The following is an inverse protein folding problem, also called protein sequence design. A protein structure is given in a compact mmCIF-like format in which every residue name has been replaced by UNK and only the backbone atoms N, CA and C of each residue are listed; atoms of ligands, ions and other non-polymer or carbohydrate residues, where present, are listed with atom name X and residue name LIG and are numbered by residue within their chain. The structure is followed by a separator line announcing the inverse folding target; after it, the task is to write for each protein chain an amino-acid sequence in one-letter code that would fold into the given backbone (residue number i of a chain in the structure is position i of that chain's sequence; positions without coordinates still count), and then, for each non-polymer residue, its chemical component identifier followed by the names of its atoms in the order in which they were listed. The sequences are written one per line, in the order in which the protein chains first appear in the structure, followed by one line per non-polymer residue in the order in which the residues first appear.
data_IF_034897621111
#
_entry.id   IF_034897621111
#
_cell.length_a   1.000
_cell.length_b   1.000
_cell.length_c   1.000
_cell.angle_alpha   90.00
_cell.angle_beta   90.00
_cell.angle_gamma   90.00
#
_symmetry.space_group_name_H-M   'P 1'
#
loop_
_entity.id
_entity.type
_entity.pdbx_description
1 polymer ?
#
# COMPACT_ATOMS: atom_id res chain seq x y z
N UNK A 1 6.12 24.75 -9.92
CA UNK A 1 7.10 24.58 -10.46
C UNK A 1 7.82 23.85 -9.13
N UNK A 2 7.97 24.73 -7.95
CA UNK A 2 9.17 24.30 -6.61
C UNK A 2 8.73 23.19 -5.76
N UNK A 3 7.05 22.80 -5.38
CA UNK A 3 6.40 21.39 -5.05
C UNK A 3 6.93 19.83 -5.94
N UNK A 4 6.60 20.47 -7.30
CA UNK A 4 7.08 19.16 -8.03
C UNK A 4 8.44 18.46 -7.97
N UNK A 5 9.67 19.83 -8.49
CA UNK A 5 10.97 19.00 -8.08
C UNK A 5 11.16 18.61 -6.18
N UNK A 6 10.37 19.05 -5.06
CA UNK A 6 10.47 18.64 -4.04
C UNK A 6 10.29 16.93 -4.11
N UNK A 7 8.96 16.54 -4.80
CA UNK A 7 8.85 15.18 -5.11
C UNK A 7 9.63 14.30 -5.84
N UNK A 8 10.58 14.84 -6.76
CA UNK A 8 11.79 14.24 -7.48
C UNK A 8 11.20 14.35 -9.16
N UNK A 9 10.02 15.12 -9.52
CA UNK A 9 9.81 15.52 -10.70
C UNK A 9 8.85 15.29 -11.13
N UNK A 10 8.60 15.31 -12.33
CA UNK A 10 7.46 14.65 -13.73
C UNK A 10 8.31 13.39 -14.33
N UNK A 11 6.66 12.71 -14.29
CA UNK A 11 5.17 12.67 -13.67
C UNK A 11 5.07 12.89 -12.71
N UNK A 12 3.85 12.92 -12.10
CA UNK A 12 3.69 13.25 -10.61
C UNK A 12 2.79 12.72 -10.16
N UNK A 13 2.34 12.13 -8.55
CA UNK A 13 0.99 11.56 -8.60
C UNK A 13 0.07 12.51 -7.79
N UNK A 14 -0.71 12.79 -7.87
CA UNK A 14 -1.42 13.57 -7.45
C UNK A 14 -2.85 12.60 -6.49
N UNK A 15 -3.20 12.78 -5.22
CA UNK A 15 -4.11 11.92 -4.62
C UNK A 15 -5.09 12.61 -3.86
N UNK A 16 -5.87 12.58 -3.62
CA UNK A 16 -6.83 13.30 -2.52
C UNK A 16 -6.68 12.47 -1.62
N UNK A 17 -7.04 12.70 0.22
CA UNK A 17 -6.86 12.04 1.01
C UNK A 17 -7.92 11.46 1.97
N UNK A 18 -9.13 11.95 1.06
CA UNK A 18 -10.41 11.16 1.43
C UNK A 18 -10.87 10.14 -0.22
N UNK A 19 -10.98 9.14 0.15
CA UNK A 19 -11.52 8.07 -0.69
C UNK A 19 -10.91 6.69 -1.01
N UNK A 20 -11.61 5.50 -1.12
CA UNK A 20 -10.87 4.16 -1.23
C UNK A 20 -11.34 3.79 -2.52
N UNK A 21 -10.67 2.41 -3.14
CA UNK A 21 -10.30 2.31 -4.23
C UNK A 21 -9.48 2.53 -5.16
N UNK A 22 -8.94 3.59 -4.70
CA UNK A 22 -7.82 4.41 -6.11
C UNK A 22 -9.02 5.89 -6.86
N UNK A 23 -9.59 5.78 -6.45
CA UNK A 23 -10.77 6.81 -6.72
C UNK A 23 -9.84 8.52 -6.52
N UNK A 24 -9.75 9.46 -6.94
CA UNK A 24 -8.76 10.19 -6.81
C UNK A 24 -7.22 10.08 -6.48
N UNK A 25 -7.03 9.22 -7.25
CA UNK A 25 -5.40 9.11 -7.78
C UNK A 25 -5.38 9.65 -9.45
N UNK A 26 -4.33 10.47 -9.58
CA UNK A 26 -4.48 11.15 -10.98
C UNK A 26 -2.54 11.51 -11.13
N UNK A 27 -2.23 11.14 -12.27
CA UNK A 27 -1.10 11.42 -12.52
C UNK A 27 -0.70 12.66 -13.79
N UNK A 28 0.14 13.69 -13.38
CA UNK A 28 0.28 14.86 -13.94
C UNK A 28 1.52 14.89 -14.82
N UNK A 29 1.56 14.99 -16.11
CA UNK A 29 2.68 14.91 -16.80
C UNK A 29 3.90 16.18 -17.38
N UNK A 30 2.45 17.29 -16.83
CA UNK A 30 3.45 19.15 -16.75
C UNK A 30 3.19 19.76 -15.41
N UNK A 31 4.09 20.83 -15.41
CA UNK A 31 3.70 20.96 -14.48
C UNK A 31 2.46 22.06 -14.38
N UNK A 32 2.03 22.24 -15.55
CA UNK A 32 0.58 23.08 -15.90
C UNK A 32 -0.64 22.14 -15.83
N UNK A 33 -0.44 20.98 -15.68
CA UNK A 33 -1.09 20.19 -15.78
C UNK A 33 -1.20 19.42 -13.80
N UNK A 34 -0.35 20.04 -13.38
CA UNK A 34 -0.06 19.65 -11.23
C UNK A 34 -1.12 20.98 -10.83
N UNK A 35 -0.46 22.47 -11.67
CA UNK A 35 -0.95 23.53 -11.33
C UNK A 35 -2.48 23.51 -11.29
N UNK A 36 -3.21 22.88 -12.62
CA UNK A 36 -4.76 22.94 -12.65
C UNK A 36 -5.56 21.76 -12.01
N UNK A 37 -5.12 21.03 -11.56
CA UNK A 37 -5.26 19.75 -10.78
C UNK A 37 -5.24 20.22 -9.43
N UNK A 38 -4.36 20.86 -8.50
CA UNK A 38 -4.29 21.84 -7.16
C UNK A 38 -5.52 22.90 -7.29
N UNK A 39 -5.43 24.11 -8.29
CA UNK A 39 -6.46 24.55 -8.36
C UNK A 39 -7.88 24.30 -8.05
N UNK A 40 -8.04 23.55 -8.88
CA UNK A 40 -9.27 23.26 -9.37
C UNK A 40 -10.14 22.05 -7.78
N UNK A 41 -9.12 21.17 -7.03
CA UNK A 41 -9.52 20.91 -5.83
C UNK A 41 -9.51 21.29 -4.59
N UNK A 42 -8.48 22.40 -4.63
CA UNK A 42 -8.40 23.69 -3.26
C UNK A 42 -9.81 24.30 -3.48
N UNK A 43 -10.17 24.60 -4.74
CA UNK A 43 -11.72 25.29 -4.71
C UNK A 43 -12.56 24.65 -4.23
N UNK A 44 -12.47 23.61 -4.39
CA UNK A 44 -13.50 22.44 -3.67
C UNK A 44 -13.00 22.00 -2.97
N UNK A 45 -12.52 22.72 -1.93
CA UNK A 45 -12.04 22.49 -0.53
C UNK A 45 -11.38 20.43 0.02
N UNK A 46 -10.92 20.33 -1.17
CA UNK A 46 -10.24 19.17 -1.09
C UNK A 46 -8.60 19.05 -0.59
N UNK A 47 -8.33 18.48 0.32
CA UNK A 47 -6.81 18.17 -0.02
C UNK A 47 -6.12 16.95 -0.31
N UNK A 48 -5.30 17.38 -0.90
CA UNK A 48 -3.90 16.65 -2.01
C UNK A 48 -3.11 16.13 -1.42
N UNK A 49 -2.24 14.98 -1.44
CA UNK A 49 -1.57 14.63 -1.78
C UNK A 49 -0.17 14.25 -2.68
N UNK A 50 0.97 15.74 -3.02
CA UNK A 50 1.71 15.18 -4.18
C UNK A 50 2.76 14.05 -4.18
N UNK A 51 3.08 13.40 -4.73
CA UNK A 51 3.89 12.44 -4.96
C UNK A 51 4.93 11.71 -6.01
N UNK A 52 5.91 11.36 -5.78
CA UNK A 52 7.18 10.96 -6.65
C UNK A 52 6.09 9.74 -7.56
N UNK A 53 6.42 9.72 -8.78
CA UNK A 53 6.07 8.36 -9.73
C UNK A 53 7.14 7.85 -9.70
N UNK A 54 6.77 6.93 -9.13
CA UNK A 54 7.88 5.42 -9.50
C UNK A 54 7.69 4.65 -10.08
N UNK A 55 8.57 5.07 -11.50
CA UNK A 55 8.42 4.64 -12.83
C UNK A 55 8.52 3.12 -13.04
N UNK A 56 9.19 2.18 -12.43
CA UNK A 56 9.51 1.29 -12.42
C UNK A 56 8.42 0.10 -11.95
N UNK A 57 7.63 0.59 -10.81
CA UNK A 57 6.48 0.05 -10.48
C UNK A 57 5.08 0.60 -11.67
N UNK A 58 4.98 1.15 -12.38
CA UNK A 58 3.77 1.29 -13.24
C UNK A 58 3.04 0.30 -13.71
N UNK A 59 1.68 0.66 -13.09
CA UNK A 59 0.59 -0.64 -13.22
C UNK A 59 1.19 -1.66 -12.40
N UNK A 60 1.99 -1.61 -10.98
CA UNK A 60 2.27 -2.90 -10.86
C UNK A 60 2.56 -2.39 -8.98
N UNK A 61 2.31 -3.36 -8.16
CA UNK A 61 2.27 -3.02 -6.79
C UNK A 61 2.74 -4.33 -6.15
N UNK A 62 3.05 -4.84 -5.11
CA UNK A 62 3.13 -5.45 -4.14
C UNK A 62 1.91 -5.34 -3.00
N UNK A 63 1.20 -6.35 -2.77
CA UNK A 63 0.23 -6.79 -1.65
C UNK A 63 1.26 -7.51 -0.93
N UNK A 64 1.72 -7.59 0.38
CA UNK A 64 2.48 -7.96 1.36
C UNK A 64 1.07 -8.31 3.05
N UNK A 65 0.73 -9.18 3.38
CA UNK A 65 0.21 -9.49 4.41
C UNK A 65 0.98 -9.75 5.23
N UNK A 66 0.98 -8.46 6.54
CA UNK A 66 1.69 -8.60 7.98
C UNK A 66 0.81 -9.74 9.27
N UNK A 67 1.09 -10.12 9.59
CA UNK A 67 0.44 -10.76 11.06
C UNK A 67 1.31 -10.46 12.08
N UNK A 68 1.75 -10.24 13.10
CA UNK A 68 2.68 -9.94 13.94
C UNK A 68 3.69 -9.40 13.70
N UNK A 69 4.60 -10.35 13.69
CA UNK A 69 5.89 -9.39 13.17
C UNK A 69 6.60 -10.40 11.91
N UNK A 70 6.05 -11.31 11.15
CA UNK A 70 6.12 -11.63 10.01
C UNK A 70 4.93 -11.23 8.79
N UNK A 71 5.45 -11.62 7.85
CA UNK A 71 4.83 -11.50 6.41
C UNK A 71 4.29 -13.18 6.19
N UNK A 72 3.03 -13.16 6.51
CA UNK A 72 2.05 -14.36 6.06
C UNK A 72 1.93 -14.96 4.96
N UNK A 73 1.66 -13.58 4.22
CA UNK A 73 1.29 -13.99 1.92
C UNK A 73 1.68 -12.44 1.83
N UNK A 74 2.28 -12.51 0.19
CA UNK A 74 2.38 -11.84 -0.69
C UNK A 74 2.10 -11.93 -1.76
N UNK A 75 1.49 -11.37 -2.96
CA UNK A 75 1.14 -10.95 -4.04
C UNK A 75 1.92 -9.84 -5.04
N UNK A 76 2.29 -9.94 -6.13
CA UNK A 76 2.24 -9.30 -7.06
C UNK A 76 0.86 -9.09 -8.12
N UNK A 77 0.38 -7.79 -7.75
CA UNK A 77 -0.90 -6.97 -8.40
C UNK A 77 -0.73 -6.21 -9.59
N UNK A 78 -1.48 -6.59 -11.06
CA UNK A 78 -0.93 -6.28 -11.90
C UNK A 78 -2.38 -5.36 -12.60
N UNK A 79 -2.06 -4.08 -13.03
CA UNK A 79 -3.25 -3.67 -13.56
C UNK A 79 -3.33 -3.67 -15.43
N UNK A 80 -4.56 -3.47 -15.41
CA UNK A 80 -5.27 -3.76 -17.04
C UNK A 80 -4.73 -3.33 -18.27
N UNK A 81 -4.32 -3.66 -19.18
CA UNK A 81 -4.01 -2.62 -20.40
C UNK A 81 -4.30 -1.27 -20.17
N UNK A 82 -3.21 -0.30 -20.10
CA UNK A 82 -4.03 0.80 -20.07
C UNK A 82 -4.23 1.99 -18.97
N UNK A 83 -4.11 0.94 -18.26
CA UNK A 83 -4.68 1.65 -16.15
C UNK A 83 -2.80 1.55 -15.37
N UNK A 84 -2.82 2.43 -15.07
CA UNK A 84 -1.12 2.51 -13.79
C UNK A 84 -1.83 2.14 -12.98
N UNK A 85 -3.23 2.08 -12.26
CA UNK A 85 -3.32 1.45 -11.06
C UNK A 85 -3.73 0.00 -11.00
N UNK A 86 -3.09 -0.66 -9.72
CA UNK A 86 -3.00 -2.24 -9.90
C UNK A 86 -4.03 -2.76 -8.73
N UNK A 87 -4.92 -2.14 -8.35
CA UNK A 87 -6.05 -1.96 -7.40
C UNK A 87 -6.95 -3.69 -7.37
N UNK A 88 -6.93 -4.96 -6.93
CA UNK A 88 -7.30 -6.09 -7.24
C UNK A 88 -9.10 -5.80 -7.68
N UNK A 89 -9.48 -4.81 -6.83
CA UNK A 89 -11.37 -4.37 -7.10
C UNK A 89 -11.32 -3.66 -8.51
N UNK A 90 -10.80 -3.80 -9.36
CA UNK A 90 -10.54 -3.14 -10.76
C UNK A 90 -10.09 -4.18 -11.73
N UNK A 91 -10.34 -5.45 -11.06
CA UNK A 91 -9.89 -6.72 -11.96
C UNK A 91 -8.53 -6.52 -12.30
N UNK A 92 -7.58 -6.20 -11.57
CA UNK A 92 -5.97 -6.83 -11.62
C UNK A 92 -5.95 -7.89 -11.08
N UNK A 93 -4.98 -8.57 -12.04
CA UNK A 93 -4.25 -10.56 -11.44
C UNK A 93 -3.73 -10.35 -10.75
N UNK A 94 -4.09 -10.89 -9.52
CA UNK A 94 -2.67 -10.77 -8.27
C UNK A 94 -2.40 -12.37 -8.81
N UNK A 95 -1.28 -12.31 -8.43
CA UNK A 95 0.15 -13.37 -8.69
C UNK A 95 0.75 -13.83 -7.76
N UNK A 96 1.11 -15.00 -7.02
CA UNK A 96 1.95 -15.36 -6.05
C UNK A 96 3.02 -14.75 -5.66
N UNK A 97 4.12 -14.19 -4.95
CA UNK A 97 5.55 -14.59 -4.87
C UNK A 97 6.12 -14.35 -3.86
N UNK A 98 7.36 -14.82 -4.16
CA UNK A 98 8.21 -15.10 -2.89
C UNK A 98 8.89 -13.72 -2.64
N UNK A 99 8.55 -13.17 -1.41
CA UNK A 99 9.09 -11.83 -1.17
C UNK A 99 10.25 -11.35 -0.78
N UNK A 100 10.76 -10.57 -1.43
CA UNK A 100 12.61 -10.54 -1.10
C UNK A 100 12.63 -10.37 0.64
N UNK A 101 13.69 -10.45 1.38
CA UNK A 101 13.72 -9.73 2.47
C UNK A 101 13.71 -8.53 3.14
N UNK A 102 14.23 -7.72 2.28
CA UNK A 102 13.84 -6.43 1.81
C UNK A 102 12.72 -5.51 2.23
N UNK A 103 11.55 -6.48 1.16
CA UNK A 103 10.31 -6.13 1.38
C UNK A 103 9.59 -6.58 2.42
N UNK A 104 10.00 -7.84 2.88
CA UNK A 104 9.55 -8.25 4.39
C UNK A 104 9.63 -7.29 4.90
N UNK A 105 10.88 -7.61 5.57
CA UNK A 105 11.15 -6.29 6.76
C UNK A 105 10.67 -4.96 6.14
N UNK A 106 10.63 -4.67 5.26
CA UNK A 106 10.03 -2.97 5.30
C UNK A 106 8.62 -3.16 5.22
N UNK A 107 7.51 -4.02 5.09
CA UNK A 107 5.98 -4.62 5.34
C UNK A 107 5.87 -4.21 6.98
N UNK A 108 7.27 -5.03 8.06
CA UNK A 108 6.68 -5.21 9.35
C UNK A 108 7.22 -4.48 9.92
N UNK A 109 8.41 -3.80 9.83
CA UNK A 109 8.72 -2.68 10.32
C UNK A 109 7.29 -1.42 10.03
N UNK A 110 6.43 -1.13 8.70
CA UNK A 110 5.58 -0.38 8.51
C UNK A 110 4.04 -1.29 8.95
N UNK A 111 4.05 -1.61 9.69
CA UNK A 111 3.07 -2.62 10.57
C UNK A 111 3.18 -2.37 12.07
N UNK A 112 4.55 -2.17 12.17
CA UNK A 112 5.17 -2.38 13.78
C UNK A 112 5.08 -0.93 14.09
N UNK A 113 5.15 0.05 13.21
CA UNK A 113 5.17 1.48 13.45
C UNK A 113 4.00 2.41 13.80
N UNK A 114 2.90 1.94 13.02
CA UNK A 114 1.77 1.58 13.22
C UNK A 114 0.90 1.00 14.32
N UNK A 115 1.85 0.24 15.11
CA UNK A 115 1.08 -0.70 16.27
C UNK A 115 -0.30 -1.50 15.63
N UNK A 116 0.24 -2.17 14.26
CA UNK A 116 -1.32 -3.07 13.94
C UNK A 116 -0.12 -4.69 13.88
N UNK A 117 -1.30 -5.29 14.42
CA UNK A 117 -0.92 -6.77 14.53
C UNK A 117 -1.13 -7.49 13.31
N UNK A 118 -2.17 -7.08 12.49
CA UNK A 118 -2.81 -7.49 11.17
C UNK A 118 -2.22 -6.14 10.26
N UNK A 119 -1.96 -6.38 9.22
CA UNK A 119 -2.06 -5.03 8.41
C UNK A 119 -1.83 -5.28 6.71
N UNK A 120 -2.01 -5.12 5.96
CA UNK A 120 -2.27 -5.58 4.65
C UNK A 120 -0.97 -3.97 4.05
N UNK A 121 0.41 -4.06 3.91
CA UNK A 121 0.93 -3.71 3.76
C UNK A 121 0.76 -3.36 1.74
N UNK A 122 0.84 -2.39 0.84
CA UNK A 122 1.07 -2.12 -0.89
C UNK A 122 2.56 -1.23 -0.44
N UNK A 123 3.61 -1.97 -1.12
CA UNK A 123 4.84 -1.96 -1.59
C UNK A 123 4.70 -1.48 -2.94
N UNK A 124 5.93 -0.50 -3.72
CA UNK A 124 6.57 -0.19 -4.81
C UNK A 124 7.16 -0.92 -5.39
N UNK A 125 7.97 -1.59 -5.76
CA UNK A 125 9.16 -1.91 -6.53
C UNK A 125 10.01 -0.53 -7.17
N UNK A 126 10.95 -0.40 -6.67
CA UNK A 126 11.74 0.87 -7.06
C UNK A 126 13.00 0.39 -6.86
N UNK A 127 14.05 0.78 -7.96
CA UNK A 127 15.63 0.31 -8.07
C UNK A 127 16.56 0.77 -6.54
N UNK A 128 15.63 1.71 -6.21
CA UNK A 128 16.38 2.02 -4.76
C UNK A 128 15.56 0.84 -3.44
N UNK A 129 15.00 0.07 -3.58
CA UNK A 129 13.96 -0.83 -2.97
C UNK A 129 13.00 -0.56 -2.91
N UNK A 130 12.34 -0.70 -1.56
CA UNK A 130 10.80 -1.46 -1.30
C UNK A 130 10.67 0.71 -1.04
N UNK A 131 9.31 0.57 -1.40
CA UNK A 131 8.26 1.95 -0.84
C UNK A 131 7.28 1.92 -0.82
N UNK A 132 7.01 1.92 0.72
CA UNK A 132 5.63 1.68 1.20
C UNK A 132 4.86 2.90 0.81
N UNK A 133 3.76 2.28 0.36
CA UNK A 133 2.41 3.11 -0.68
C UNK A 133 1.29 3.31 0.13
N UNK A 134 0.26 2.06 1.06
CA UNK A 134 -0.48 2.02 1.87
C UNK A 134 -0.29 0.91 3.13
N UNK A 135 -0.87 1.18 4.41
CA UNK A 135 -0.87 0.64 5.29
C UNK A 135 -2.39 0.28 5.74
N UNK A 136 -2.97 -1.13 5.59
CA UNK A 136 -4.43 -1.24 6.08
C UNK A 136 -4.63 -1.91 7.02
N UNK A 137 -5.51 -1.39 7.91
CA UNK A 137 -5.26 -2.21 9.33
C UNK A 137 -6.65 -3.00 9.34
N UNK A 138 -7.46 -3.00 8.08
CA UNK A 138 -8.41 -3.97 8.16
C UNK A 138 -8.68 -4.81 6.85
N UNK A 139 -7.47 -5.48 6.28
CA UNK A 139 -6.67 -6.10 4.90
C UNK A 139 -7.85 -6.99 4.71
N UNK A 140 -8.55 -6.53 3.37
CA UNK A 140 -8.99 -8.19 2.72
C UNK A 140 -8.17 -9.02 2.20
N UNK A 141 -8.06 -10.08 2.18
CA UNK A 141 -7.29 -11.58 2.02
C UNK A 141 -7.63 -12.23 1.10
N UNK A 142 -9.17 -12.54 0.51
CA UNK A 142 -9.79 -13.96 -0.21
C UNK A 142 -8.70 -13.62 -1.09
N UNK A 143 -8.31 -13.02 -2.29
CA UNK A 143 -7.87 -12.77 -3.10
C UNK A 143 -6.54 -13.34 -2.85
N UNK A 144 -6.08 -12.51 -1.52
CA UNK A 144 -4.12 -13.39 -1.55
C UNK A 144 -4.48 -15.21 -1.33
N UNK A 145 -5.47 -15.62 -0.65
CA UNK A 145 -5.58 -16.82 -0.30
C UNK A 145 -6.34 -17.16 -1.79
N UNK A 146 -6.61 -17.01 -2.31
CA UNK A 146 -6.86 -17.41 -3.82
C UNK A 146 -5.73 -18.14 -4.28
N UNK A 147 -4.96 -16.64 -4.46
CA UNK A 147 -3.22 -16.64 -5.63
C UNK A 147 -2.44 -17.17 -5.20
N UNK A 148 -2.33 -17.56 -3.70
CA UNK A 148 -1.19 -18.10 -2.66
C UNK A 148 -1.60 -19.72 -2.15
N UNK A 149 -3.11 -20.19 -2.18
CA UNK A 149 -3.27 -20.82 -1.66
C UNK A 149 -2.78 -21.40 0.16
N UNK A 150 -2.40 -20.13 0.57
CA UNK A 150 -1.80 -19.86 2.07
C UNK A 150 -3.41 -20.16 2.86
N UNK A 151 -3.19 -20.51 4.24
CA UNK A 151 -4.41 -20.26 5.16
C UNK A 151 -3.86 -19.08 5.72
N UNK A 152 -4.35 -17.98 5.47
CA UNK A 152 -4.36 -16.74 6.30
C UNK A 152 -5.24 -16.62 7.64
N UNK A 153 -6.53 -16.80 7.05
CA UNK A 153 -7.23 -17.09 8.52
C UNK A 153 -7.00 -17.56 9.69
N UNK A 154 -6.06 -18.50 9.71
CA UNK A 154 -5.31 -18.81 10.63
C UNK A 154 -4.19 -19.10 11.24
N UNK A 155 -3.55 -18.42 10.21
CA UNK A 155 -2.06 -17.58 10.50
C UNK A 155 -2.54 -16.44 11.81
N UNK A 156 -3.95 -15.52 11.20
CA UNK A 156 -4.25 -14.78 12.24
C UNK A 156 -4.81 -15.37 13.47
N UNK A 157 -5.84 -16.17 13.81
CA UNK A 157 -6.40 -17.06 14.95
C UNK A 157 -5.37 -17.53 15.51
N UNK A 158 -4.29 -17.88 15.47
CA UNK A 158 -3.37 -18.65 15.84
C UNK A 158 -2.32 -17.21 16.56
N UNK A 159 -2.45 -16.39 15.48
CA UNK A 159 -1.81 -15.16 16.60
C UNK A 159 -2.84 -14.61 17.86
N UNK A 160 -3.76 -14.35 17.65
CA UNK A 160 -4.51 -13.61 18.22
C UNK A 160 -5.05 -14.77 19.36
N UNK A 161 -5.16 -16.20 19.48
CA UNK A 161 -4.58 -16.70 20.69
C UNK A 161 -3.47 -16.57 21.23
N UNK A 162 -2.26 -16.57 20.47
CA UNK A 162 -1.12 -16.47 21.56
C UNK A 162 -0.92 -15.04 22.03
N UNK A 163 -1.20 -14.05 21.35
CA UNK A 163 -2.01 -12.60 22.42
C UNK A 163 -3.01 -12.31 23.82
N UNK A 164 -3.69 -13.64 23.67
CA UNK A 164 -4.78 -13.87 24.36
C UNK A 164 -3.63 -14.69 25.61
N UNK A 165 -3.18 -15.79 25.48
CA UNK A 165 -2.31 -16.34 26.11
C UNK A 165 -1.29 -15.53 26.98
N UNK A 166 -0.96 -14.35 26.47
CA UNK A 166 0.13 -13.69 27.53
C UNK A 166 -0.41 -13.12 28.47
N UNK A 167 0.50 -13.31 29.93
CA UNK A 167 0.03 -12.98 31.29
C UNK A 167 -0.09 -11.50 30.96
N UNK A 168 -1.72 -10.65 31.35
CA UNK A 168 -2.02 -9.28 30.70
C UNK A 168 -0.96 -8.85 31.98
N UNK A 169 -0.53 -7.54 31.25
CA UNK A 169 0.66 -6.72 32.26
C UNK A 169 -0.63 -5.67 32.73
N UNK A 170 -0.93 -6.07 34.07
CA UNK A 170 -1.70 -5.36 34.84
C UNK A 170 -0.73 -3.61 34.70
N UNK A 171 -1.46 -2.65 34.02
CA UNK A 171 -0.43 -1.49 34.26
C UNK A 171 -1.05 -0.71 34.97
N UNK A 172 0.14 -1.15 36.69
CA UNK A 172 -0.83 -0.13 37.79
C UNK A 172 -1.02 1.13 37.50
N UNK A 173 -2.39 1.21 38.48
CA UNK A 173 -3.07 2.96 38.32
C UNK A 173 -2.32 3.74 39.65
#
# INVERSE_FOLDING_TARGET
AALVEQVGGLPAILKLIQGTQGVGVMIAHSAAEVESILSTMWDLGQEILLQEFIAESRGRDVRALVVGDQVVGAMRREAKQGEFRSNIHRGAEGTPIDLPPAYAQAAVRAARVLGLDVAGVDLLEAKSGPKVLEVNSSPGFEGLELATRLDIAGAIADHAARLAMRPRRVRGI
#
